data_IF_806856260180
#
_entry.id   IF_806856260180
#
_cell.length_a   1.000
_cell.length_b   1.000
_cell.length_c   1.000
_cell.angle_alpha   90.00
_cell.angle_beta   90.00
_cell.angle_gamma   90.00
#
_symmetry.space_group_name_H-M   'P 1'
#
loop_
_entity.id
_entity.type
_entity.pdbx_description
1 polymer ?
#
# COMPACT_ATOMS: atom_id res chain seq x y z
N UNK A 1 -3.79 -1.80 -18.43
CA UNK A 1 -4.94 -1.99 -17.48
C UNK A 1 -6.53 -2.07 -17.30
N UNK A 2 -6.75 -1.00 -18.19
CA UNK A 2 -8.11 -1.03 -18.96
C UNK A 2 -8.94 -2.17 -20.03
N UNK A 3 -7.96 -3.15 -20.03
CA UNK A 3 -8.56 -4.00 -20.72
C UNK A 3 -9.19 -5.49 -20.18
N UNK A 4 -8.01 -5.34 -18.72
CA UNK A 4 -7.10 -6.81 -18.10
C UNK A 4 -7.57 -6.36 -16.32
N UNK A 5 -7.38 -5.48 -16.02
CA UNK A 5 -7.05 -4.89 -14.35
C UNK A 5 -8.87 -4.14 -14.32
N UNK A 6 -9.24 -3.41 -14.65
CA UNK A 6 -10.29 -2.64 -14.11
C UNK A 6 -11.68 -3.13 -14.41
N UNK A 7 -11.57 -4.45 -15.81
CA UNK A 7 -13.13 -4.90 -15.85
C UNK A 7 -12.79 -5.99 -14.87
N UNK A 8 -11.63 -6.38 -14.33
CA UNK A 8 -11.65 -7.82 -13.32
C UNK A 8 -12.67 -7.39 -11.93
N UNK A 9 -13.65 -8.76 -12.08
CA UNK A 9 -15.10 -8.35 -10.74
C UNK A 9 -14.44 -8.24 -9.28
N UNK A 10 -13.11 -8.59 -8.67
CA UNK A 10 -13.09 -8.59 -7.70
C UNK A 10 -12.04 -6.79 -7.49
N UNK A 11 -11.76 -6.22 -8.52
CA UNK A 11 -11.22 -5.02 -8.63
C UNK A 11 -12.73 -4.16 -8.46
N UNK A 12 -13.65 -4.42 -8.93
CA UNK A 12 -14.83 -3.50 -8.91
C UNK A 12 -15.27 -3.65 -8.03
N UNK A 13 -15.61 -4.72 -7.18
CA UNK A 13 -16.06 -4.57 -5.56
C UNK A 13 -15.08 -3.82 -4.94
N UNK A 14 -13.71 -3.94 -4.90
CA UNK A 14 -13.10 -3.30 -3.82
C UNK A 14 -13.16 -2.12 -3.86
N UNK A 15 -12.99 -1.15 -5.20
CA UNK A 15 -12.87 0.43 -5.56
C UNK A 15 -14.72 0.38 -5.78
N UNK A 16 -15.73 -0.14 -5.91
CA UNK A 16 -17.08 0.13 -5.58
C UNK A 16 -17.56 0.31 -3.86
N UNK A 17 -17.10 -0.49 -3.32
CA UNK A 17 -16.68 -0.70 -1.85
C UNK A 17 -16.50 0.48 -1.16
N UNK A 18 -15.20 0.30 -1.19
CA UNK A 18 -14.17 1.57 -0.84
C UNK A 18 -13.79 2.70 -1.15
N UNK A 19 -13.86 3.01 -2.11
CA UNK A 19 -13.49 4.26 -3.09
C UNK A 19 -14.24 4.93 -3.61
N UNK A 20 -14.10 5.80 -4.39
CA UNK A 20 -14.28 6.90 -5.69
C UNK A 20 -13.57 6.93 -6.67
N UNK A 21 -13.55 5.85 -7.35
CA UNK A 21 -12.63 6.10 -9.01
C UNK A 21 -13.00 7.08 -9.69
N UNK A 22 -11.90 7.97 -9.74
CA UNK A 22 -11.59 9.05 -10.68
C UNK A 22 -10.70 8.96 -11.85
N UNK A 23 -10.78 8.69 -13.16
CA UNK A 23 -10.04 8.51 -14.50
C UNK A 23 -9.66 10.03 -14.81
N UNK A 24 -8.56 10.14 -15.06
CA UNK A 24 -8.22 11.60 -15.47
C UNK A 24 -7.19 11.31 -16.88
N UNK A 25 -7.24 12.01 -17.74
CA UNK A 25 -6.48 12.21 -18.98
C UNK A 25 -5.33 12.58 -18.32
N UNK A 26 -3.66 11.82 -18.69
CA UNK A 26 -2.35 12.32 -18.51
C UNK A 26 -1.78 13.26 -18.62
N UNK A 27 -2.82 14.38 -19.40
CA UNK A 27 -2.04 15.79 -20.00
C UNK A 27 -3.17 16.78 -19.43
N UNK A 28 -4.23 16.22 -19.08
CA UNK A 28 -5.19 16.68 -17.82
C UNK A 28 -4.26 17.82 -17.32
N UNK A 29 -4.34 19.40 -17.35
CA UNK A 29 -3.94 20.10 -16.50
C UNK A 29 -5.19 20.71 -15.52
N UNK A 30 -5.52 21.33 -14.31
CA UNK A 30 -3.83 21.29 -13.65
C UNK A 30 -3.09 19.93 -12.66
N UNK A 31 -4.11 19.19 -12.94
CA UNK A 31 -4.04 17.70 -12.37
C UNK A 31 -2.90 16.89 -12.48
N UNK A 32 -2.29 16.76 -13.95
CA UNK A 32 -1.16 16.11 -14.34
C UNK A 32 0.25 16.50 -13.29
N UNK A 33 0.38 18.30 -13.65
CA UNK A 33 1.02 19.00 -12.77
C UNK A 33 1.04 18.82 -11.11
N UNK A 34 -0.01 19.35 -10.96
CA UNK A 34 -0.02 18.66 -8.99
C UNK A 34 0.50 17.40 -8.78
N UNK A 35 0.30 16.14 -9.62
CA UNK A 35 0.57 14.83 -9.19
C UNK A 35 2.12 14.52 -10.02
N UNK A 36 2.74 15.58 -10.64
CA UNK A 36 3.96 15.28 -11.47
C UNK A 36 3.90 13.34 -12.14
N UNK A 37 2.70 13.76 -13.36
CA UNK A 37 2.60 12.98 -13.67
C UNK A 37 4.00 12.73 -14.87
N UNK A 38 4.05 11.57 -15.04
CA UNK A 38 6.00 10.85 -15.80
C UNK A 38 5.10 10.00 -17.04
N UNK A 39 4.11 8.83 -16.50
CA UNK A 39 4.30 7.90 -16.82
C UNK A 39 3.28 7.47 -16.69
N UNK A 40 2.50 6.57 -17.77
CA UNK A 40 0.99 5.92 -17.73
C UNK A 40 1.18 4.42 -17.93
N UNK A 41 0.39 3.97 -16.82
CA UNK A 41 -0.83 4.31 -16.27
C UNK A 41 -0.15 4.70 -14.53
N UNK A 42 -0.70 5.51 -13.71
CA UNK A 42 -0.43 6.12 -12.74
C UNK A 42 -2.05 5.55 -12.09
N UNK A 43 -1.28 5.28 -10.76
CA UNK A 43 -2.91 4.89 -9.90
C UNK A 43 -2.59 5.49 -8.45
N UNK A 44 -3.15 6.67 -8.02
CA UNK A 44 -2.89 7.55 -6.72
C UNK A 44 -3.74 7.08 -6.09
N UNK A 45 -3.76 6.70 -4.64
CA UNK A 45 -4.58 6.56 -3.40
C UNK A 45 -4.48 8.05 -2.91
N UNK A 46 -5.41 8.59 -2.86
CA UNK A 46 -5.68 10.02 -2.07
C UNK A 46 -6.88 9.73 -0.56
N UNK A 47 -6.60 11.01 0.02
CA UNK A 47 -7.63 10.98 1.08
C UNK A 47 -8.69 12.28 0.31
N UNK A 48 -9.62 12.34 1.20
CA UNK A 48 -10.64 13.38 1.20
C UNK A 48 -10.57 14.63 0.72
N UNK A 49 -9.23 15.20 1.32
CA UNK A 49 -8.53 16.54 1.55
C UNK A 49 -7.66 16.13 -0.05
N UNK A 50 -7.45 15.42 -0.78
CA UNK A 50 -6.50 15.18 -1.94
C UNK A 50 -5.38 14.99 -1.70
N UNK A 51 -5.09 14.51 -0.20
CA UNK A 51 -3.61 14.22 0.19
C UNK A 51 -2.84 12.99 -0.57
N UNK A 52 -1.94 12.48 -1.05
CA UNK A 52 -1.59 11.39 -1.73
C UNK A 52 -0.59 10.45 -0.22
N UNK A 53 -1.01 9.16 -0.55
CA UNK A 53 -1.22 8.10 0.99
C UNK A 53 0.23 6.84 -0.19
N UNK A 54 -0.23 6.78 -1.63
CA UNK A 54 0.02 6.07 -1.97
C UNK A 54 0.22 6.09 -3.74
N UNK A 55 1.05 5.37 -4.37
CA UNK A 55 1.06 5.49 -5.81
C UNK A 55 2.07 3.84 -6.59
N UNK A 56 1.03 3.87 -7.43
CA UNK A 56 2.03 2.72 -8.32
C UNK A 56 1.67 3.39 -9.72
N UNK A 57 2.92 3.35 -10.30
CA UNK A 57 3.22 3.12 -11.39
C UNK A 57 3.66 2.27 -12.62
N UNK A 58 2.94 2.39 -13.85
CA UNK A 58 2.75 1.18 -14.83
C UNK A 58 1.68 -0.25 -14.90
N UNK A 59 1.73 -1.00 -15.06
CA UNK A 59 0.63 -2.12 -15.06
C UNK A 59 0.72 -3.11 -14.30
N UNK A 60 -0.13 -3.11 -13.59
CA UNK A 60 -0.68 -4.21 -12.89
C UNK A 60 -1.44 -4.87 -12.99
N UNK A 61 -1.31 -6.34 -12.63
CA UNK A 61 -2.12 -7.29 -12.87
C UNK A 61 -3.41 -7.02 -11.60
N UNK A 62 -4.49 -7.95 -11.87
CA UNK A 62 -5.50 -7.82 -11.06
C UNK A 62 -4.99 -8.31 -9.38
N UNK A 63 -4.43 -9.57 -9.50
CA UNK A 63 -3.53 -9.98 -8.08
C UNK A 63 -2.41 -9.00 -7.66
N UNK A 64 -1.93 -8.26 -8.18
CA UNK A 64 -1.08 -7.10 -6.99
C UNK A 64 -1.90 -5.93 -7.55
N UNK A 65 -2.44 -5.51 -8.10
CA UNK A 65 -3.64 -4.28 -8.14
C UNK A 65 -4.25 -3.87 -6.70
N UNK A 66 -4.72 -5.57 -6.47
CA UNK A 66 -5.75 -5.49 -5.17
C UNK A 66 -5.06 -5.09 -3.65
N UNK A 67 -3.57 -5.67 -3.97
CA UNK A 67 -3.68 -5.49 -2.31
C UNK A 67 -2.76 -4.65 -2.67
N UNK A 68 -2.57 -3.88 -3.55
CA UNK A 68 -1.70 -1.93 -3.74
C UNK A 68 -2.44 -1.21 -3.19
N UNK A 69 -3.99 -1.78 -4.02
CA UNK A 69 -5.30 -0.67 -3.53
C UNK A 69 -5.47 -0.63 -1.92
N UNK A 70 -5.54 -2.03 -1.75
CA UNK A 70 -5.56 -1.98 0.12
C UNK A 70 -4.26 -1.58 0.93
N UNK A 71 -3.21 -1.61 -0.05
CA UNK A 71 -2.05 -0.83 1.03
C UNK A 71 -1.96 0.57 1.15
N UNK A 72 -2.32 1.08 -0.13
CA UNK A 72 -2.86 2.26 -0.17
C UNK A 72 -3.81 3.18 -0.05
N UNK A 73 -4.81 2.25 1.15
CA UNK A 73 -5.88 2.53 1.93
C UNK A 73 -5.38 2.58 3.34
N UNK A 74 -4.65 1.16 3.73
CA UNK A 74 -4.31 1.21 5.07
C UNK A 74 -3.10 2.64 5.20
N UNK A 75 -2.50 2.78 4.36
CA UNK A 75 -1.63 4.06 4.39
C UNK A 75 -2.35 5.27 4.91
N UNK A 76 -3.25 5.69 3.84
CA UNK A 76 -3.98 6.66 4.16
C UNK A 76 -4.59 6.54 5.84
N UNK A 77 -5.02 5.80 6.36
CA UNK A 77 -5.26 5.84 7.77
C UNK A 77 -4.44 5.33 8.67
N UNK A 78 -2.55 4.75 8.26
CA UNK A 78 -1.77 5.12 9.09
C UNK A 78 -0.89 6.43 9.27
N UNK A 79 -1.04 6.96 8.00
CA UNK A 79 -0.51 8.88 7.94
C UNK A 79 -1.17 9.68 9.09
N UNK A 80 -2.78 9.36 8.60
CA UNK A 80 -3.70 9.91 10.13
C UNK A 80 -3.83 9.25 11.34
N UNK A 81 -2.92 8.66 12.01
CA UNK A 81 -2.91 7.25 12.83
C UNK A 81 -3.81 6.76 13.64
N UNK A 82 -4.46 6.77 12.11
CA UNK A 82 -6.17 5.64 12.81
C UNK A 82 -5.12 4.35 12.50
N UNK A 83 -4.32 3.84 13.32
CA UNK A 83 -4.00 2.18 13.73
C UNK A 83 -4.86 1.38 13.48
N UNK A 84 -6.14 1.33 14.73
CA UNK A 84 -6.93 0.05 14.42
C UNK A 84 -7.72 0.26 13.12
N UNK A 85 -7.63 0.84 12.54
CA UNK A 85 -8.16 0.56 11.08
C UNK A 85 -7.25 0.58 9.75
N UNK A 86 -5.83 0.69 10.13
CA UNK A 86 -4.41 0.60 9.07
C UNK A 86 -4.53 -1.19 9.60
N UNK A 87 -4.21 -1.55 10.64
CA UNK A 87 -3.47 -2.44 10.93
C UNK A 87 -4.14 -3.99 10.49
N UNK A 88 -5.56 -3.75 10.48
CA UNK A 88 -6.88 -5.13 10.05
C UNK A 88 -6.35 -5.06 8.32
N UNK A 89 -6.14 -4.03 8.14
CA UNK A 89 -6.20 -3.89 6.32
C UNK A 89 -4.51 -4.34 5.91
N UNK A 90 -3.44 -4.50 6.75
CA UNK A 90 -2.26 -4.87 6.38
C UNK A 90 -2.51 -6.12 6.68
N UNK A 91 -2.99 -6.53 7.51
CA UNK A 91 -3.39 -8.06 8.21
C UNK A 91 -4.05 -9.16 6.82
N UNK A 92 -5.00 -8.41 6.59
CA UNK A 92 -5.29 -8.76 5.55
C UNK A 92 -4.42 -9.10 4.29
N UNK A 93 -4.48 -8.32 3.43
CA UNK A 93 -3.02 -7.93 2.07
C UNK A 93 -2.36 -9.55 3.01
N UNK A 94 -1.30 -9.62 4.26
CA UNK A 94 -0.37 -10.53 4.00
C UNK A 94 -0.79 -12.09 4.49
N UNK A 95 -2.48 -12.30 4.75
CA UNK A 95 -3.04 -13.35 4.54
C UNK A 95 -3.72 -14.00 3.50
N UNK A 96 -3.83 -13.18 2.82
CA UNK A 96 -4.61 -13.29 1.30
C UNK A 96 -4.19 -12.49 0.42
N UNK A 97 -2.79 -12.05 0.37
CA UNK A 97 -2.02 -11.85 -0.73
C UNK A 97 -0.55 -12.03 -0.33
N UNK A 98 -0.03 -12.68 0.22
CA UNK A 98 1.06 -13.09 0.84
C UNK A 98 2.46 -13.11 -0.21
N UNK A 99 2.26 -13.41 -1.41
CA UNK A 99 2.75 -13.07 -2.50
C UNK A 99 2.90 -11.59 -3.42
N UNK A 100 2.05 -10.87 -2.92
CA UNK A 100 2.38 -9.46 -3.92
C UNK A 100 3.27 -8.64 -3.21
N UNK A 101 3.56 -8.33 -4.26
CA UNK A 101 4.83 -6.84 -3.86
C UNK A 101 4.54 -5.75 -2.81
N UNK A 102 3.14 -6.12 -2.87
CA UNK A 102 2.35 -4.93 -1.61
C UNK A 102 3.03 -5.57 -0.22
N UNK A 103 2.71 -6.76 -0.12
CA UNK A 103 3.34 -7.78 1.04
C UNK A 103 4.90 -7.06 1.95
N UNK A 104 5.32 -7.68 1.72
CA UNK A 104 6.49 -6.79 2.53
C UNK A 104 6.53 -5.38 2.73
N UNK A 105 6.08 -4.51 2.39
CA UNK A 105 5.80 -2.86 2.72
C UNK A 105 4.75 -3.21 3.77
N UNK A 106 3.39 -4.15 3.28
CA UNK A 106 3.02 -4.10 4.34
C UNK A 106 3.08 -4.67 5.92
N UNK A 107 3.81 -5.52 6.21
CA UNK A 107 5.14 -6.18 7.12
C UNK A 107 5.70 -5.20 8.04
N UNK A 108 5.83 -4.32 7.06
CA UNK A 108 6.94 -2.78 7.49
C UNK A 108 5.74 -1.97 8.19
N UNK A 109 5.00 -1.84 7.77
CA UNK A 109 3.97 -0.60 7.60
C UNK A 109 2.92 -1.31 9.09
N UNK A 110 2.70 -2.36 9.12
CA UNK A 110 2.22 -2.88 10.12
C UNK A 110 3.03 -2.99 11.51
N UNK A 111 4.18 -3.67 11.57
CA UNK A 111 4.78 -3.44 12.64
C UNK A 111 5.00 -2.18 13.16
N UNK A 112 5.56 -0.59 12.21
CA UNK A 112 5.85 0.32 12.84
C UNK A 112 4.16 0.87 13.59
N UNK A 113 3.09 0.42 12.96
CA UNK A 113 1.33 0.77 13.28
C UNK A 113 1.34 0.15 15.00
N UNK A 114 1.88 -1.15 15.49
CA UNK A 114 1.72 -1.75 16.34
C UNK A 114 2.84 -1.10 17.06
N UNK A 115 3.84 -0.78 16.87
CA UNK A 115 4.53 0.04 17.58
C UNK A 115 4.26 1.66 18.07
N UNK A 116 3.63 2.24 17.11
CA UNK A 116 2.94 3.65 17.63
C UNK A 116 2.04 3.82 18.34
N UNK A 117 1.39 2.69 18.15
CA UNK A 117 -0.24 2.63 18.99
C UNK A 117 0.32 1.65 19.88
N UNK A 118 1.59 1.10 20.45
CA UNK A 118 1.49 0.33 21.85
C UNK A 118 3.07 0.82 22.42
N UNK A 119 3.76 1.41 21.72
CA UNK A 119 5.19 2.27 22.30
C UNK A 119 6.03 0.36 22.65
N UNK A 120 5.97 0.00 22.54
CA UNK A 120 7.02 -1.83 22.44
C UNK A 120 7.55 -2.25 21.21
N UNK A 121 8.82 -1.73 21.51
CA UNK A 121 10.05 -2.24 20.68
C UNK A 121 10.10 -3.21 19.64
N UNK A 122 9.39 -4.04 20.69
CA UNK A 122 9.19 -5.79 19.86
C UNK A 122 9.01 -6.01 18.34
N UNK A 123 7.98 -4.95 18.24
CA UNK A 123 7.02 -4.97 17.23
C UNK A 123 7.87 -4.51 16.13
N UNK A 124 8.93 -3.51 16.06
CA UNK A 124 10.29 -3.23 15.20
C UNK A 124 11.31 -4.43 14.72
N UNK A 125 11.63 -5.42 16.24
CA UNK A 125 12.40 -6.24 15.96
C UNK A 125 12.00 -7.48 14.82
N UNK A 126 10.46 -7.95 15.30
CA UNK A 126 9.45 -8.51 14.49
C UNK A 126 9.43 -8.31 13.29
N UNK A 127 9.63 -6.88 12.87
CA UNK A 127 9.49 -6.50 10.98
C UNK A 127 10.58 -7.44 10.75
N UNK A 128 11.84 -6.72 10.85
CA UNK A 128 13.15 -7.42 10.48
C UNK A 128 13.26 -9.07 10.56
N UNK A 129 12.37 -9.43 11.14
CA UNK A 129 12.86 -11.36 11.54
C UNK A 129 11.58 -12.13 10.55
N UNK A 130 10.98 -11.11 10.30
CA UNK A 130 9.57 -11.45 9.36
C UNK A 130 10.23 -11.34 8.07
N UNK A 131 10.86 -9.94 8.09
CA UNK A 131 11.03 -10.01 6.12
C UNK A 131 12.29 -10.66 5.69
N UNK A 132 13.04 -10.57 6.69
CA UNK A 132 13.89 -11.49 6.19
C UNK A 132 13.70 -13.47 6.00
N UNK A 133 12.90 -13.65 6.78
CA UNK A 133 12.25 -15.22 6.58
C UNK A 133 11.46 -14.91 5.97
N UNK A 134 10.61 -14.16 4.83
CA UNK A 134 9.78 -14.61 4.16
C UNK A 134 9.89 -13.82 3.38
N UNK A 135 10.60 -12.72 2.89
CA UNK A 135 10.87 -11.57 1.79
C UNK A 135 12.21 -10.97 1.81
N UNK A 136 13.71 -11.88 1.69
CA UNK A 136 14.87 -11.83 2.02
C UNK A 136 15.34 -10.77 0.98
N UNK A 137 14.91 -10.61 -0.33
CA UNK A 137 14.95 -10.17 -1.40
C UNK A 137 14.30 -8.67 -1.55
N UNK A 138 13.74 -8.42 -0.47
CA UNK A 138 12.74 -7.00 -0.87
C UNK A 138 13.36 -6.11 -0.11
N UNK A 139 13.36 -4.77 -0.88
CA UNK A 139 14.01 -3.52 -0.62
C UNK A 139 13.30 -3.32 1.38
N UNK A 140 12.46 -3.48 1.58
CA UNK A 140 11.72 -3.66 2.62
C UNK A 140 12.38 -4.04 3.97
N UNK A 141 12.38 -5.29 3.65
CA UNK A 141 14.35 -6.05 4.33
C UNK A 141 15.46 -5.31 4.47
N UNK A 142 16.03 -4.39 3.56
CA UNK A 142 17.10 -3.50 3.72
C UNK A 142 16.73 -2.21 4.63
N UNK A 143 15.19 -2.00 4.34
CA UNK A 143 14.83 -0.91 4.89
C UNK A 143 14.69 -1.17 6.45
N UNK A 144 14.53 -2.51 7.07
CA UNK A 144 13.91 -3.41 8.49
C UNK A 144 15.94 -3.23 9.19
N UNK A 145 16.88 -3.23 8.25
CA UNK A 145 18.07 -3.56 8.73
C UNK A 145 18.37 -2.61 9.90
N UNK A 146 18.61 -1.20 10.81
CA UNK A 146 18.48 -0.67 11.59
C UNK A 146 17.48 -1.25 12.90
N UNK A 147 17.15 -1.99 12.50
CA UNK A 147 15.70 -2.86 13.66
C UNK A 147 16.62 -4.14 14.56
N UNK A 148 17.81 -4.57 13.83
CA UNK A 148 18.59 -5.58 14.47
C UNK A 148 19.74 -4.62 15.58
N UNK A 149 19.73 -2.97 15.44
CA UNK A 149 19.99 -2.48 16.97
C UNK A 149 19.27 -2.73 17.81
N UNK A 150 18.44 -2.54 18.21
CA UNK A 150 17.34 -2.68 19.77
C UNK A 150 17.38 -4.30 20.19
#
# INVERSE_FOLDING_TARGET
MGAVTYPDEKVIEIIEKYMVPIQVLFDSQPLAARFNIQWTPTVITLDEEGKEHHRTIGFLAPEEFIPSLMLGMAKCHFDREKFSKAIPMLEDILKNHPKSEAAPEAVYVRGVALYKSTHKADFLKEILKRLQAEYPSSEWTKRAKPYSLL
#
